data_IF_615497848350
#
_entry.id   IF_615497848350
#
_cell.length_a   1.000
_cell.length_b   1.000
_cell.length_c   1.000
_cell.angle_alpha   90.00
_cell.angle_beta   90.00
_cell.angle_gamma   90.00
#
_symmetry.space_group_name_H-M   'P 1'
#
loop_
_entity.id
_entity.type
_entity.pdbx_description
1 polymer ?
#
# COMPACT_ATOMS: atom_id res chain seq x y z
N UNK A 1 2.44 5.93 -22.69
CA UNK A 1 3.10 4.44 -22.25
C UNK A 1 3.76 4.76 -21.04
N UNK A 2 3.21 3.38 -20.03
CA UNK A 2 3.15 3.71 -18.96
C UNK A 2 4.46 3.38 -18.65
N UNK A 3 5.27 4.89 -18.05
CA UNK A 3 6.37 5.04 -17.79
C UNK A 3 7.00 5.52 -16.44
N UNK A 4 5.74 5.56 -15.91
CA UNK A 4 6.07 5.70 -14.02
C UNK A 4 5.95 4.52 -13.20
N UNK A 5 5.41 3.74 -13.78
CA UNK A 5 4.15 3.04 -12.88
C UNK A 5 3.17 2.76 -12.16
N UNK A 6 2.29 2.34 -12.18
CA UNK A 6 1.21 2.00 -10.91
C UNK A 6 1.50 2.34 -10.26
N UNK A 7 1.45 3.65 -8.98
CA UNK A 7 2.21 4.09 -7.18
C UNK A 7 1.24 2.89 -6.73
N UNK A 8 1.92 2.71 -5.71
CA UNK A 8 1.72 1.39 -4.50
C UNK A 8 0.63 2.01 -3.68
N UNK A 9 -0.45 1.14 -3.41
CA UNK A 9 -1.87 1.51 -3.20
C UNK A 9 -1.02 1.22 -1.17
N UNK A 10 -1.65 2.18 -0.20
CA UNK A 10 -1.67 1.75 1.04
C UNK A 10 -2.99 1.93 1.94
N UNK A 11 -3.16 0.45 2.36
CA UNK A 11 -4.28 0.13 3.72
C UNK A 11 -3.37 0.37 5.13
N UNK A 12 -4.32 1.22 5.80
CA UNK A 12 -4.20 1.22 7.80
C UNK A 12 -5.39 0.37 7.87
N UNK A 13 -4.99 -0.29 9.03
CA UNK A 13 -5.60 -1.34 9.51
C UNK A 13 -7.20 -2.10 8.65
N UNK A 14 -6.48 -2.28 7.73
CA UNK A 14 -7.50 -3.12 6.62
C UNK A 14 -8.22 -1.92 5.84
N UNK A 15 -8.32 -0.83 5.79
CA UNK A 15 -8.78 0.31 5.29
C UNK A 15 -7.98 0.80 4.25
N UNK A 16 -8.27 1.20 2.74
CA UNK A 16 -7.55 2.09 2.08
C UNK A 16 -7.79 2.82 2.57
N UNK A 17 -6.31 3.48 2.55
CA UNK A 17 -5.64 4.93 3.17
C UNK A 17 -5.34 5.77 1.98
N UNK A 18 -5.12 5.30 0.91
CA UNK A 18 -4.24 6.04 -0.30
C UNK A 18 -3.31 5.27 -1.72
N UNK A 19 -2.25 6.35 -1.36
CA UNK A 19 -1.62 5.58 -2.25
C UNK A 19 -0.26 6.12 -1.11
N UNK A 20 0.91 5.42 -1.56
CA UNK A 20 2.41 5.69 -0.92
C UNK A 20 2.87 6.68 -0.35
N UNK A 21 2.19 8.01 -0.55
CA UNK A 21 2.54 8.90 -0.09
C UNK A 21 2.18 9.41 1.39
N UNK A 22 0.92 8.62 1.44
CA UNK A 22 0.27 8.30 2.80
C UNK A 22 1.16 8.06 3.69
N UNK A 23 2.36 7.36 3.55
CA UNK A 23 3.41 6.62 4.54
C UNK A 23 4.58 7.79 5.04
N UNK A 24 4.12 8.73 4.76
CA UNK A 24 4.62 10.03 5.41
C UNK A 24 4.04 11.06 6.01
N UNK A 25 2.92 10.83 6.53
CA UNK A 25 2.02 11.19 7.13
C UNK A 25 1.87 9.82 8.47
N UNK A 26 2.10 9.08 8.47
CA UNK A 26 2.02 7.87 9.31
C UNK A 26 3.38 8.00 10.35
N UNK A 27 3.04 8.50 11.69
CA UNK A 27 3.91 8.63 13.17
C UNK A 27 4.59 6.71 13.12
N UNK A 28 5.59 6.95 13.03
CA UNK A 28 6.74 5.68 12.97
C UNK A 28 6.44 4.65 14.17
N UNK A 29 6.24 5.61 15.13
CA UNK A 29 6.07 4.93 16.71
C UNK A 29 4.78 4.40 16.81
N UNK A 30 3.85 4.59 15.96
CA UNK A 30 1.90 4.05 15.82
C UNK A 30 2.16 2.55 15.24
N UNK A 31 3.45 2.62 14.26
CA UNK A 31 3.71 1.20 13.29
C UNK A 31 3.96 -0.14 14.43
N UNK A 32 2.68 -0.83 14.00
CA UNK A 32 3.06 -2.47 14.37
C UNK A 32 3.93 -3.02 13.55
N UNK A 33 2.88 -3.03 12.59
CA UNK A 33 3.78 -3.90 11.53
C UNK A 33 3.21 -3.42 10.24
N UNK A 34 4.67 -3.42 9.03
CA UNK A 34 4.23 -3.00 7.56
C UNK A 34 4.59 -4.79 6.75
N UNK A 35 3.78 -4.58 5.85
CA UNK A 35 3.68 -5.68 5.12
C UNK A 35 3.52 -5.09 3.17
N UNK A 36 4.63 -5.34 2.59
CA UNK A 36 4.13 -5.22 1.23
C UNK A 36 3.91 -6.54 0.62
N UNK A 37 3.09 -6.12 -0.50
CA UNK A 37 2.92 -7.26 -1.44
C UNK A 37 3.02 -6.56 -2.37
N UNK A 38 3.45 -7.51 -3.76
CA UNK A 38 4.24 -6.91 -5.08
C UNK A 38 3.39 -6.75 -5.62
N UNK A 39 3.24 -6.41 -7.44
CA UNK A 39 2.23 -6.20 -8.29
C UNK A 39 1.40 -7.47 -8.41
N UNK A 40 1.89 -8.23 -8.82
CA UNK A 40 1.10 -9.74 -8.91
C UNK A 40 0.61 -10.70 -7.58
N UNK A 41 1.21 -10.50 -6.56
CA UNK A 41 0.79 -10.72 -5.38
C UNK A 41 -0.68 -9.51 -4.83
N UNK A 42 -0.39 -8.89 -5.41
CA UNK A 42 -1.90 -7.52 -5.17
C UNK A 42 -2.74 -7.86 -5.88
N UNK A 43 -2.35 -7.65 -7.20
CA UNK A 43 -3.48 -7.87 -8.47
C UNK A 43 -4.27 -9.35 -8.39
N UNK A 44 -3.34 -10.17 -8.02
CA UNK A 44 -4.92 -11.24 -7.26
C UNK A 44 -5.86 -11.05 -6.00
N UNK A 45 -5.46 -10.19 -5.35
CA UNK A 45 -6.47 -9.94 -4.32
C UNK A 45 -6.72 -8.71 -4.14
N UNK A 46 -6.06 -7.51 -5.06
CA UNK A 46 -7.06 -6.22 -4.37
C UNK A 46 -7.19 -5.42 -6.01
N UNK A 47 -7.02 -6.08 -6.79
CA UNK A 47 -7.75 -6.09 -8.17
C UNK A 47 -6.71 -5.10 -8.97
N UNK A 48 -7.04 -4.42 -10.23
CA UNK A 48 -6.01 -3.94 -11.35
C UNK A 48 -5.66 -2.84 -10.72
N UNK A 49 -6.00 -1.72 -10.07
CA UNK A 49 -5.52 -0.56 -9.36
C UNK A 49 -4.51 -0.67 -8.40
N UNK A 50 -4.11 -1.85 -8.30
CA UNK A 50 -2.97 -2.38 -7.15
C UNK A 50 -1.56 -3.07 -8.14
N UNK A 51 -1.44 -2.41 -9.47
CA UNK A 51 -0.36 -2.98 -10.43
C UNK A 51 1.09 -2.05 -9.66
N UNK A 52 0.87 -1.62 -8.62
CA UNK A 52 1.73 -0.87 -7.93
C UNK A 52 2.41 -1.56 -7.20
N UNK A 53 1.77 -2.33 -6.38
CA UNK A 53 1.67 -3.19 -5.38
C UNK A 53 1.21 -2.70 -3.79
N UNK A 54 1.32 -3.32 -3.15
CA UNK A 54 0.37 -2.60 -1.70
C UNK A 54 1.20 -2.63 -0.43
N UNK A 55 1.09 -1.33 0.22
CA UNK A 55 1.52 -1.37 1.45
C UNK A 55 0.23 -1.84 2.55
N UNK A 56 0.37 -2.89 3.27
CA UNK A 56 -0.65 -3.11 4.38
C UNK A 56 -0.11 -2.67 5.64
N UNK A 57 -0.44 -1.41 6.22
CA UNK A 57 -0.29 -1.64 8.06
C UNK A 57 -0.83 -1.83 8.55
N UNK A 58 -0.45 -1.90 10.00
CA UNK A 58 -1.48 -2.14 10.93
C UNK A 58 -0.62 -1.49 12.35
N UNK A 59 -1.38 -0.35 12.67
CA UNK A 59 -1.13 0.59 13.46
C UNK A 59 -1.97 0.72 15.18
N UNK A 60 -1.83 1.14 16.17
CA UNK A 60 -2.44 1.49 17.31
C UNK A 60 -3.27 2.47 17.62
#
# INVERSE_FOLDING_TARGET
>A
GFSEGMDALVFINGSRAGYKNRLRTIPAMDIIEIKYLDSIEAGGKYGYTSGGGIFLITIE
#
